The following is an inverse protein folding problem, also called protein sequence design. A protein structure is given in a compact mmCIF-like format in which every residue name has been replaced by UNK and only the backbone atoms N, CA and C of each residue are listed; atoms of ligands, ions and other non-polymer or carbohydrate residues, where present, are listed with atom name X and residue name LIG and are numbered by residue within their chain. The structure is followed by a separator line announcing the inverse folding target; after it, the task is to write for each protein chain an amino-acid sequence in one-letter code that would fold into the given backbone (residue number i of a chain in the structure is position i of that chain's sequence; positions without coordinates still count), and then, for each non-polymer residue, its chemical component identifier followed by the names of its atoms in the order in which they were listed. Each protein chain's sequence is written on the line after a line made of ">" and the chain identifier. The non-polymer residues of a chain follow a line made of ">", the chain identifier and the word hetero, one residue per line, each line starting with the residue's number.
data_IF_241755316130
#
_entry.id   IF_241755316130
#
_cell.length_a   1.000
_cell.length_b   1.000
_cell.length_c   1.000
_cell.angle_alpha   90.00
_cell.angle_beta   90.00
_cell.angle_gamma   90.00
#
_symmetry.space_group_name_H-M   'P 1'
#
loop_
_entity.id
_entity.type
_entity.pdbx_description
1 polymer ?
#
# COMPACT_ATOMS: atom_id res chain seq x y z
N UNK A 1 5.93 -5.20 28.07
CA UNK A 1 6.71 -4.67 26.86
C UNK A 1 5.73 -4.40 26.13
N UNK A 2 4.97 -3.18 25.99
CA UNK A 2 4.05 -2.99 24.55
C UNK A 2 4.41 -2.88 23.62
N UNK A 3 4.72 -3.77 22.42
CA UNK A 3 5.64 -2.96 21.14
C UNK A 3 4.96 -2.03 20.75
N UNK A 4 5.94 -1.29 20.42
CA UNK A 4 5.16 0.60 19.62
C UNK A 4 4.94 -0.11 18.00
N UNK A 5 3.37 -0.43 17.71
CA UNK A 5 3.22 -0.53 16.50
C UNK A 5 2.68 1.01 16.19
N UNK A 6 3.90 1.04 15.16
CA UNK A 6 3.17 2.50 14.68
C UNK A 6 4.34 3.08 13.83
N UNK A 7 5.50 2.98 13.34
CA UNK A 7 6.72 3.73 12.59
C UNK A 7 6.92 3.08 11.03
N UNK A 8 6.40 2.32 10.65
CA UNK A 8 6.51 1.08 9.64
C UNK A 8 5.18 0.98 8.86
N UNK A 9 4.93 1.10 7.49
CA UNK A 9 4.35 0.49 6.20
C UNK A 9 5.00 -0.92 6.15
N UNK A 10 4.14 -1.96 6.11
CA UNK A 10 4.04 -3.08 5.40
C UNK A 10 3.29 -3.37 4.09
N UNK A 11 4.39 -4.08 3.00
CA UNK A 11 4.15 -3.92 1.70
C UNK A 11 2.89 -5.28 2.31
N UNK A 12 1.39 -5.29 1.36
CA UNK A 12 0.82 -6.56 1.53
C UNK A 12 0.66 -7.87 0.62
N UNK A 13 0.61 -6.32 -0.86
CA UNK A 13 0.33 -7.10 -1.70
C UNK A 13 1.25 -6.49 -3.06
N UNK A 14 1.75 -7.15 -3.44
CA UNK A 14 2.08 -6.33 -5.07
C UNK A 14 1.96 -7.34 -6.41
N UNK A 15 1.37 -6.71 -7.48
CA UNK A 15 1.30 -7.29 -8.59
C UNK A 15 2.34 -6.49 -9.92
N UNK A 16 2.87 -7.61 -10.33
CA UNK A 16 3.44 -6.70 -11.36
C UNK A 16 3.62 -8.33 -13.20
N UNK A 17 3.18 -7.48 -14.00
CA UNK A 17 2.73 -8.37 -15.04
C UNK A 17 4.07 -8.37 -16.14
N UNK A 18 5.18 -7.09 -15.86
CA UNK A 18 6.25 -7.54 -16.82
C UNK A 18 7.47 -7.86 -16.02
N UNK A 19 6.96 -8.72 -14.85
CA UNK A 19 8.17 -9.26 -14.14
C UNK A 19 7.73 -10.13 -13.45
N UNK A 20 7.68 -11.40 -14.51
CA UNK A 20 7.26 -12.55 -14.27
C UNK A 20 7.51 -13.69 -12.91
N UNK A 21 8.44 -13.37 -12.18
CA UNK A 21 9.01 -14.18 -11.58
C UNK A 21 9.49 -13.14 -10.24
N UNK A 22 8.83 -12.12 -9.84
CA UNK A 22 9.01 -11.45 -8.31
C UNK A 22 8.18 -12.01 -7.30
N UNK A 23 8.94 -13.02 -6.52
CA UNK A 23 8.82 -13.27 -5.48
C UNK A 23 8.81 -12.42 -4.42
N UNK A 24 7.05 -11.92 -3.82
CA UNK A 24 6.70 -10.90 -2.85
C UNK A 24 7.47 -11.38 -1.63
N UNK A 25 8.10 -10.75 -1.24
CA UNK A 25 7.78 -11.04 0.72
C UNK A 25 7.46 -10.30 1.14
N UNK A 26 6.76 -10.05 2.16
CA UNK A 26 6.51 -8.78 2.82
C UNK A 26 7.31 -8.14 4.01
N UNK A 27 7.74 -6.89 3.43
CA UNK A 27 9.05 -6.33 4.38
C UNK A 27 8.06 -4.66 5.21
N UNK A 28 8.64 -4.34 5.32
CA UNK A 28 8.05 -3.21 6.32
C UNK A 28 9.10 -2.12 5.92
N UNK A 29 8.66 -1.32 5.39
CA UNK A 29 9.48 0.33 5.22
C UNK A 29 9.05 1.12 6.78
N UNK A 30 10.21 2.00 6.51
CA UNK A 30 10.06 2.85 7.60
C UNK A 30 8.85 3.91 7.31
N UNK A 31 8.75 4.37 8.18
CA UNK A 31 7.17 5.47 7.72
C UNK A 31 7.98 6.94 7.99
N UNK A 32 8.41 7.28 6.94
CA UNK A 32 9.16 8.58 6.50
C UNK A 32 8.83 9.39 5.61
N UNK A 33 8.38 10.89 5.83
CA UNK A 33 8.27 11.89 4.67
C UNK A 33 8.68 11.82 3.14
N UNK A 34 10.15 11.24 3.54
CA UNK A 34 11.12 11.10 2.55
C UNK A 34 10.21 10.11 1.24
N UNK A 35 9.93 9.23 1.63
CA UNK A 35 9.28 8.15 0.68
C UNK A 35 8.22 8.38 -0.07
N UNK A 36 7.52 8.23 -0.59
CA UNK A 36 6.22 8.60 -1.90
C UNK A 36 4.90 7.88 -0.66
N UNK A 37 4.98 6.62 -0.56
CA UNK A 37 4.13 6.02 0.43
C UNK A 37 4.16 6.53 1.71
N UNK A 38 5.27 6.84 2.25
CA UNK A 38 5.43 7.50 3.30
C UNK A 38 4.79 8.84 3.57
N UNK A 39 5.20 9.50 2.89
CA UNK A 39 4.12 11.15 2.78
C UNK A 39 2.88 10.91 2.23
N UNK A 40 2.48 10.12 1.25
CA UNK A 40 1.20 9.90 1.18
C UNK A 40 0.14 9.38 2.70
N UNK A 41 1.11 8.31 2.90
CA UNK A 41 0.71 8.00 4.41
C UNK A 41 0.07 8.77 5.80
N UNK A 42 1.33 9.32 6.09
CA UNK A 42 1.67 10.77 6.52
C UNK A 42 0.70 12.02 6.82
N UNK A 43 0.28 12.45 5.25
CA UNK A 43 -0.08 13.69 5.04
C UNK A 43 -1.28 13.47 4.78
N UNK A 44 -2.18 11.95 3.88
CA UNK A 44 -3.46 11.77 3.37
C UNK A 44 -3.01 12.32 2.06
N UNK A 45 -2.99 12.79 1.48
CA UNK A 45 -2.47 13.66 0.25
C UNK A 45 -2.52 12.89 -1.12
N UNK A 46 -2.66 12.91 -2.18
CA UNK A 46 -2.11 11.92 -3.20
C UNK A 46 -1.10 12.70 -4.06
N UNK A 47 -0.25 11.54 -4.28
CA UNK A 47 0.93 12.08 -5.69
C UNK A 47 0.54 11.24 -6.92
N UNK A 48 0.66 12.18 -8.31
CA UNK A 48 0.42 11.87 -9.07
C UNK A 48 1.49 11.93 -9.56
N UNK A 49 2.92 11.08 -10.51
CA UNK A 49 4.25 11.76 -11.19
C UNK A 49 3.92 11.30 -12.47
N UNK A 50 3.83 12.15 -13.42
CA UNK A 50 4.43 11.67 -14.82
C UNK A 50 5.60 10.51 -15.39
N UNK A 51 6.76 11.11 -14.18
CA UNK A 51 8.14 10.67 -14.34
C UNK A 51 8.83 10.40 -12.94
N UNK A 52 8.59 9.75 -12.65
CA UNK A 52 9.10 9.39 -10.94
C UNK A 52 10.82 9.58 -10.37
N UNK A 53 11.36 9.56 -12.14
CA UNK A 53 12.97 9.90 -12.19
C UNK A 53 12.97 11.33 -12.20
N UNK A 54 11.95 12.17 -12.18
CA UNK A 54 11.88 14.04 -12.48
C UNK A 54 11.35 14.55 -11.88
N UNK A 55 11.13 13.83 -10.23
CA UNK A 55 10.52 15.15 -8.94
C UNK A 55 10.97 16.60 -9.36
N UNK A 56 9.90 17.06 -8.47
CA UNK A 56 10.77 18.46 -8.55
C UNK A 56 11.23 18.59 -7.00
N UNK A 57 11.87 19.50 -6.84
CA UNK A 57 13.39 20.30 -5.98
C UNK A 57 12.56 20.24 -4.81
N UNK A 58 11.29 20.97 -5.10
CA UNK A 58 10.56 21.86 -3.87
C UNK A 58 9.45 20.78 -3.02
N UNK A 59 9.41 19.66 -3.27
CA UNK A 59 8.82 18.56 -2.54
C UNK A 59 9.45 17.54 -1.31
N UNK A 60 8.63 17.25 -0.38
CA UNK A 60 9.52 16.70 0.62
C UNK A 60 9.84 15.27 0.52
N UNK A 61 9.11 14.93 -0.44
CA UNK A 61 8.97 13.39 -0.99
C UNK A 61 9.91 12.93 -2.53
N UNK A 62 10.97 11.54 -2.04
CA UNK A 62 11.36 10.92 -3.49
C UNK A 62 11.32 9.86 -3.79
N UNK A 63 12.04 9.61 -4.88
CA UNK A 63 12.08 8.45 -5.34
C UNK A 63 13.15 7.59 -5.64
N UNK A 64 12.86 6.51 -4.87
CA UNK A 64 13.96 5.28 -4.68
C UNK A 64 14.14 4.68 -5.70
N UNK A 65 15.11 4.77 -6.51
CA UNK A 65 15.65 3.90 -8.05
C UNK A 65 15.90 2.16 -7.36
N UNK A 66 16.28 2.29 -6.36
CA UNK A 66 17.15 1.21 -6.04
C UNK A 66 16.43 -0.21 -6.65
N UNK A 67 14.60 -0.17 -6.61
CA UNK A 67 14.32 -1.36 -6.90
C UNK A 67 14.50 -1.38 -8.68
N UNK A 68 14.57 0.20 -9.65
CA UNK A 68 14.73 -0.16 -11.20
C UNK A 68 15.97 -0.67 -11.14
N UNK A 69 17.17 -0.59 -10.50
CA UNK A 69 18.56 -0.72 -10.45
C UNK A 69 18.55 -2.23 -10.70
N UNK A 70 18.26 -2.70 -9.39
CA UNK A 70 17.98 -4.25 -9.16
C UNK A 70 17.30 -5.41 -10.06
N UNK A 71 16.06 -4.44 -10.87
CA UNK A 71 15.60 -5.43 -11.75
C UNK A 71 15.78 -5.07 -13.09
N UNK A 72 16.34 -3.86 -13.42
CA UNK A 72 16.91 -3.51 -14.71
C UNK A 72 15.21 -2.82 -15.25
N UNK A 73 14.64 -2.04 -14.29
CA UNK A 73 13.23 -1.47 -14.70
C UNK A 73 13.17 -0.59 -14.48
N UNK A 74 12.36 0.40 -15.36
CA UNK A 74 12.06 2.02 -15.35
C UNK A 74 10.55 2.38 -15.08
N UNK A 75 10.91 2.53 -14.13
CA UNK A 75 9.20 3.32 -13.45
C UNK A 75 9.36 4.80 -14.06
N UNK A 76 7.91 4.84 -14.39
CA UNK A 76 7.93 6.26 -15.39
C UNK A 76 6.64 7.01 -14.43
N UNK A 77 5.53 6.58 -15.29
CA UNK A 77 4.22 7.50 -14.23
C UNK A 77 3.92 6.29 -13.11
N UNK A 78 3.83 7.24 -12.23
CA UNK A 78 3.22 6.71 -10.36
C UNK A 78 2.26 7.60 -9.99
N UNK A 79 1.01 6.74 -9.85
CA UNK A 79 0.09 7.04 -8.74
C UNK A 79 0.20 6.28 -7.31
N UNK A 80 -0.19 7.65 -6.20
CA UNK A 80 0.30 6.97 -4.50
C UNK A 80 -1.34 7.70 -4.62
N UNK A 81 -1.90 6.95 -3.64
CA UNK A 81 -3.44 7.34 -2.94
C UNK A 81 -3.66 6.37 -1.79
N UNK A 82 -3.74 7.53 -1.01
CA UNK A 82 -4.20 6.99 0.59
C UNK A 82 -5.67 6.66 0.80
N UNK A 83 -5.51 5.03 1.34
CA UNK A 83 -6.76 4.29 2.01
C UNK A 83 -6.95 4.85 2.95
N UNK A 84 -8.18 5.58 3.01
CA UNK A 84 -8.56 6.32 4.28
C UNK A 84 -9.53 5.58 5.06
N UNK A 85 -10.01 5.22 6.11
CA UNK A 85 -11.29 5.07 7.03
C UNK A 85 -12.62 6.06 7.17
N UNK A 86 -13.44 5.15 7.64
CA UNK A 86 -14.49 6.53 8.04
C UNK A 86 -14.34 7.36 9.06
N UNK A 87 -13.52 7.53 9.36
CA UNK A 87 -12.66 8.44 10.40
C UNK A 87 -11.49 10.01 9.54
N UNK A 88 -11.46 9.46 8.13
CA UNK A 88 -10.69 10.32 7.79
C UNK A 88 -9.46 9.79 7.86
N UNK A 89 -9.19 8.57 8.49
CA UNK A 89 -7.64 7.85 8.76
C UNK A 89 -6.72 7.70 7.81
N UNK A 90 -5.98 7.68 7.14
CA UNK A 90 -5.09 6.71 6.30
C UNK A 90 -4.67 5.50 6.97
N UNK A 91 -5.56 4.31 6.81
CA UNK A 91 -5.24 3.14 6.63
C UNK A 91 -4.06 2.38 5.79
N UNK A 92 -3.72 2.85 5.28
CA UNK A 92 -3.29 2.11 3.77
C UNK A 92 -2.41 2.63 3.02
N UNK A 93 -1.76 2.30 1.82
CA UNK A 93 -1.75 3.43 0.65
C UNK A 93 -1.62 2.44 -0.76
N UNK A 94 -2.48 2.78 -1.46
CA UNK A 94 -2.31 2.19 -3.01
C UNK A 94 -1.15 2.78 -4.22
N UNK A 95 -0.58 1.76 -4.41
CA UNK A 95 0.74 2.47 -5.39
C UNK A 95 0.26 1.58 -6.88
N UNK A 96 -0.15 2.74 -7.77
CA UNK A 96 0.21 2.22 -9.38
C UNK A 96 1.49 3.00 -10.19
N UNK A 97 1.98 1.73 -10.65
CA UNK A 97 3.40 2.29 -11.33
C UNK A 97 3.00 1.78 -12.99
N UNK A 98 3.91 2.70 -13.56
CA UNK A 98 3.41 2.64 -15.20
C UNK A 98 2.30 2.15 -15.62
N UNK A 99 1.38 3.18 -16.01
CA UNK A 99 -0.22 3.28 -16.60
C UNK A 99 0.53 2.86 -18.18
N UNK A 100 0.00 1.65 -18.25
CA UNK A 100 -0.17 1.38 -19.71
C UNK A 100 -1.05 2.32 -21.13
N UNK A 101 -0.73 2.75 -22.06
CA UNK A 101 -1.34 2.22 -23.75
C UNK A 101 -2.01 1.03 -23.69
N UNK A 102 -1.38 -0.18 -23.58
CA UNK A 102 -1.59 -1.63 -24.01
C UNK A 102 -1.46 -2.31 -23.44
N UNK A 103 -2.61 -3.36 -22.90
CA UNK A 103 -2.55 -3.83 -21.89
C UNK A 103 -1.54 -5.13 -22.11
N UNK A 104 -1.46 -5.86 -23.40
CA UNK A 104 -0.26 -6.80 -23.39
C UNK A 104 1.32 -6.58 -23.87
N UNK A 105 1.32 -5.27 -23.73
CA UNK A 105 2.58 -5.02 -23.71
C UNK A 105 3.30 -4.86 -22.64
N UNK A 106 4.91 -6.09 -22.51
CA UNK A 106 5.54 -6.07 -21.65
C UNK A 106 6.37 -5.03 -21.54
N UNK A 107 7.18 -4.27 -20.52
CA UNK A 107 8.14 -2.82 -20.20
C UNK A 107 9.75 -3.45 -20.29
N UNK A 108 9.99 -4.32 -20.98
CA UNK A 108 11.50 -4.96 -21.03
C UNK A 108 12.76 -3.91 -21.21
N UNK A 109 12.39 -2.66 -22.03
CA UNK A 109 13.03 -1.30 -22.29
C UNK A 109 12.65 -0.12 -21.89
N UNK A 110 13.65 0.66 -21.71
CA UNK A 110 13.09 2.26 -21.73
C UNK A 110 13.10 2.94 -22.51
N UNK A 111 12.96 2.21 -23.89
CA UNK A 111 12.74 2.88 -25.32
C UNK A 111 10.75 2.42 -25.13
N UNK A 112 10.80 1.12 -24.73
CA UNK A 112 9.29 0.65 -24.75
C UNK A 112 8.79 1.51 -23.04
N UNK A 113 9.34 1.68 -22.76
CA UNK A 113 8.69 2.35 -21.21
C UNK A 113 8.51 4.06 -22.22
N UNK A 114 9.33 4.34 -22.59
CA UNK A 114 8.81 6.18 -22.72
C UNK A 114 7.51 6.01 -24.01
N UNK A 115 7.44 4.94 -25.35
CA UNK A 115 6.42 4.68 -26.00
C UNK A 115 5.03 4.57 -25.45
N UNK A 116 5.32 3.41 -24.33
CA UNK A 116 3.51 2.88 -24.17
C UNK A 116 3.42 3.18 -22.79
N UNK A 117 3.95 4.20 -21.94
CA UNK A 117 4.15 4.69 -20.67
C UNK A 117 3.40 5.67 -20.61
N UNK A 118 2.20 5.91 -20.01
CA UNK A 118 1.50 7.35 -19.92
C UNK A 118 1.00 8.02 -18.50
N UNK A 119 0.64 9.02 -18.54
CA UNK A 119 0.34 9.90 -17.02
C UNK A 119 -0.94 9.32 -16.47
N UNK A 120 -1.28 9.07 -15.36
CA UNK A 120 -2.65 8.77 -14.79
C UNK A 120 -3.54 10.50 -15.34
N UNK A 121 -4.62 10.15 -15.89
CA UNK A 121 -5.65 11.35 -16.07
C UNK A 121 -6.82 11.54 -15.09
N UNK A 122 -7.40 12.40 -15.00
CA UNK A 122 -8.59 13.08 -13.69
C UNK A 122 -9.37 11.93 -13.67
N UNK A 123 -9.86 11.22 -15.21
CA UNK A 123 -10.50 10.14 -15.25
C UNK A 123 -10.49 8.91 -14.30
N UNK A 124 -8.98 8.41 -14.79
CA UNK A 124 -8.40 7.37 -13.89
C UNK A 124 -8.54 7.57 -12.72
N UNK A 125 -7.58 8.89 -12.00
CA UNK A 125 -7.74 9.04 -11.01
C UNK A 125 -8.96 9.09 -10.33
N UNK A 126 -9.82 9.48 -10.64
CA UNK A 126 -11.33 9.09 -9.71
C UNK A 126 -11.90 7.90 -9.60
N UNK A 127 -11.63 6.89 -10.54
CA UNK A 127 -12.02 5.64 -10.73
C UNK A 127 -11.04 4.78 -9.44
N UNK A 128 -9.20 5.07 -9.97
CA UNK A 128 -8.83 4.75 -8.84
C UNK A 128 -8.65 5.26 -7.32
N UNK A 129 -9.40 6.16 -6.87
CA UNK A 129 -9.57 7.24 -5.76
C UNK A 129 -11.07 6.16 -5.22
N UNK A 130 -11.95 5.92 -6.03
CA UNK A 130 -12.91 5.55 -5.64
C UNK A 130 -12.71 3.98 -5.09
N UNK A 131 -11.72 2.97 -5.82
CA UNK A 131 -11.58 1.66 -5.55
C UNK A 131 -10.64 1.95 -4.46
N UNK A 132 -10.08 2.49 -4.27
CA UNK A 132 -9.03 3.12 -3.35
C UNK A 132 -9.67 2.68 -1.80
N UNK A 133 -11.25 3.98 -1.73
CA UNK A 133 -12.05 3.74 -1.01
C UNK A 133 -12.77 2.68 -0.36
N UNK A 134 -13.22 2.10 -1.29
CA UNK A 134 -13.58 0.79 -1.44
C UNK A 134 -12.86 -0.26 -0.83
N UNK A 135 -11.75 -0.30 -1.24
CA UNK A 135 -10.80 -1.15 -0.86
C UNK A 135 -10.61 -0.88 0.97
N UNK A 136 -10.19 0.06 1.24
CA UNK A 136 -10.36 1.02 2.79
C UNK A 136 -11.25 0.44 3.68
N UNK A 137 -13.14 0.17 2.86
CA UNK A 137 -14.24 0.06 4.16
C UNK A 137 -13.99 -1.67 4.13
N UNK A 138 -13.15 -2.25 2.97
CA UNK A 138 -13.16 -4.06 3.01
C UNK A 138 -12.39 -4.69 3.82
N UNK A 139 -11.12 -3.57 4.07
CA UNK A 139 -9.77 -3.58 5.03
C UNK A 139 -10.34 -3.69 6.30
N UNK A 140 -10.97 -2.65 6.66
CA UNK A 140 -11.94 -2.17 7.91
C UNK A 140 -12.66 -2.86 8.55
N UNK A 141 -13.70 -3.44 7.84
CA UNK A 141 -14.46 -4.21 8.55
C UNK A 141 -13.75 -6.14 8.35
N UNK A 142 -13.21 -5.91 7.67
CA UNK A 142 -11.95 -7.39 8.01
C UNK A 142 -11.11 -7.35 9.05
N UNK A 143 -10.98 -6.00 9.73
CA UNK A 143 -9.78 -6.00 11.06
C UNK A 143 -10.99 -5.92 11.78
N UNK A 144 -12.20 -5.33 11.66
CA UNK A 144 -13.19 -5.23 12.62
C UNK A 144 -13.80 -6.35 12.77
N UNK A 145 -14.05 -7.62 11.80
CA UNK A 145 -14.25 -8.79 12.46
C UNK A 145 -13.36 -9.81 12.84
N UNK A 146 -11.66 -9.46 12.77
CA UNK A 146 -10.84 -10.09 13.84
C UNK A 146 -10.92 -9.66 14.97
N UNK A 147 -10.78 -8.50 15.12
CA UNK A 147 -10.64 -7.93 16.62
C UNK A 147 -12.18 -8.88 17.90
N UNK A 148 -13.12 -8.37 16.80
CA UNK A 148 -14.74 -9.68 17.34
C UNK A 148 -14.57 -11.07 17.84
N UNK A 149 -13.58 -11.24 16.83
CA UNK A 149 -13.33 -12.69 17.02
C UNK A 149 -12.09 -12.93 18.24
N UNK A 150 -11.05 -12.70 17.83
CA UNK A 150 -10.26 -12.41 19.24
C UNK A 150 -10.85 -12.24 20.64
N UNK A 151 -12.15 -11.20 20.60
CA UNK A 151 -12.32 -10.85 22.18
C UNK A 151 -13.30 -11.80 22.47
N UNK A 152 -14.00 -12.66 21.68
CA UNK A 152 -15.00 -13.68 21.87
C UNK A 152 -14.14 -15.01 22.37
N UNK A 153 -12.93 -15.69 21.22
CA UNK A 153 -12.48 -16.27 21.93
C UNK A 153 -11.68 -15.84 23.45
N UNK A 154 -11.13 -14.69 23.42
CA UNK A 154 -10.77 -14.14 24.88
C UNK A 154 -11.58 -14.75 26.31
N UNK A 155 -12.97 -14.25 26.20
CA UNK A 155 -13.83 -14.43 26.80
C UNK A 155 -14.26 -15.75 26.94
N UNK A 156 -14.70 -16.72 26.00
CA UNK A 156 -14.83 -18.00 26.05
C UNK A 156 -13.29 -18.54 26.95
N UNK A 157 -12.67 -17.97 26.91
CA UNK A 157 -11.10 -18.77 27.81
C UNK A 157 -11.07 -18.31 29.09
N UNK A 158 -11.93 -16.80 28.90
CA UNK A 158 -11.92 -16.48 30.80
C UNK A 158 -13.36 -17.07 31.45
N UNK A 159 -14.33 -17.06 30.71
CA UNK A 159 -15.39 -18.34 31.40
C UNK A 159 -14.99 -19.61 31.99
N UNK A 160 -14.06 -20.55 30.81
CA UNK A 160 -13.40 -21.76 31.26
C UNK A 160 -13.25 -21.77 32.73
N UNK A 161 -11.45 -20.62 32.32
CA UNK A 161 -10.61 -21.04 33.71
C UNK A 161 -11.65 -20.37 35.08
N UNK A 162 -12.14 -19.28 35.16
CA UNK A 162 -13.27 -19.01 35.97
C UNK A 162 -13.98 -20.45 36.54
N UNK A 163 -15.15 -21.01 35.69
CA UNK A 163 -15.54 -22.28 36.04
C UNK A 163 -14.84 -23.37 36.39
N UNK A 164 -13.65 -23.69 36.02
CA UNK A 164 -12.62 -24.60 36.66
C UNK A 164 -12.08 -24.49 38.12
N UNK A 165 -11.83 -22.74 38.22
CA UNK A 165 -11.53 -22.49 39.39
C UNK A 165 -12.61 -22.49 40.54
N UNK A 166 -13.86 -22.40 40.61
CA UNK A 166 -15.01 -22.91 41.17
C UNK A 166 -15.12 -23.93 41.66
N UNK A 167 -14.86 -25.11 40.59
CA UNK A 167 -15.24 -26.04 40.93
C UNK A 167 -13.77 -27.16 41.06
N UNK A 168 -13.27 -27.35 42.06
CA UNK A 168 -11.86 -28.03 42.31
C UNK A 168 -12.74 -29.16 42.46
N UNK A 169 -12.51 -30.30 41.48
CA UNK A 169 -12.59 -31.80 41.70
C UNK A 169 -11.08 -32.35 42.21
#
# INVERSE_FOLDING_TARGET
>A
KTKEIGNSLIFKLVQNDSLANLEFKEYALPLTRTSLAGYVALTGEFVNLDDAHNIPEDVDYTFNKAFDVKFNYRTKSMLVIPMKDHKNKTIGVLQLINRKKSKNVELTSDSVVEDEVISFDEKTFGLINSLASQAAVSIENSLLYQNIQNLFEGFVKASVLAIEQRDPT
#
